data_IF_265591441694
#
_entry.id   IF_265591441694
#
_cell.length_a   1.000
_cell.length_b   1.000
_cell.length_c   1.000
_cell.angle_alpha   90.00
_cell.angle_beta   90.00
_cell.angle_gamma   90.00
#
_symmetry.space_group_name_H-M   'P 1'
#
loop_
_entity.id
_entity.type
_entity.pdbx_description
1 polymer ?
#
# COMPACT_ATOMS: atom_id res chain seq x y z
N UNK A 1 -30.51 -24.35 47.67
CA UNK A 1 -29.92 -23.63 45.94
C UNK A 1 -28.62 -23.72 46.54
N UNK A 2 -27.78 -24.58 45.26
CA UNK A 2 -26.21 -24.28 45.03
C UNK A 2 -26.13 -25.04 43.73
N UNK A 3 -27.29 -24.65 42.88
CA UNK A 3 -26.61 -25.39 41.24
C UNK A 3 -26.80 -24.67 40.12
N UNK A 4 -26.08 -23.82 40.78
CA UNK A 4 -25.77 -22.83 39.57
C UNK A 4 -24.21 -21.69 38.88
N UNK A 5 -23.17 -22.53 39.73
CA UNK A 5 -21.75 -22.13 39.29
C UNK A 5 -21.12 -22.88 38.60
N UNK A 6 -21.89 -24.33 38.37
CA UNK A 6 -20.71 -25.22 37.44
C UNK A 6 -20.58 -25.06 36.12
N UNK A 7 -22.23 -24.60 35.58
CA UNK A 7 -22.31 -24.62 34.39
C UNK A 7 -21.02 -23.58 33.01
N UNK A 8 -20.72 -22.70 33.78
CA UNK A 8 -20.29 -21.25 33.21
C UNK A 8 -18.77 -21.71 33.26
N UNK A 9 -18.29 -23.14 33.73
CA UNK A 9 -16.69 -23.16 33.32
C UNK A 9 -16.56 -23.79 32.14
N UNK A 10 -17.50 -24.93 31.97
CA UNK A 10 -17.52 -25.58 30.84
C UNK A 10 -17.74 -25.42 29.69
N UNK A 11 -18.27 -24.02 29.18
CA UNK A 11 -18.18 -23.09 27.85
C UNK A 11 -17.23 -22.52 27.77
N UNK A 12 -16.47 -22.11 28.72
CA UNK A 12 -15.06 -20.68 28.41
C UNK A 12 -13.84 -21.56 27.78
N UNK A 13 -14.18 -23.42 27.80
CA UNK A 13 -12.53 -23.63 27.31
C UNK A 13 -12.90 -24.00 25.89
N UNK A 14 -14.23 -23.85 24.91
CA UNK A 14 -13.64 -24.02 23.86
C UNK A 14 -13.87 -23.13 22.57
N UNK A 15 -13.10 -21.88 23.31
CA UNK A 15 -13.02 -20.59 21.75
C UNK A 15 -11.52 -20.27 21.93
N UNK A 16 -10.74 -20.86 22.23
CA UNK A 16 -9.17 -20.68 22.22
C UNK A 16 -8.82 -21.57 20.94
N UNK A 17 -9.11 -21.46 19.92
CA UNK A 17 -7.96 -21.56 19.22
C UNK A 17 -7.06 -20.30 18.26
N UNK A 18 -5.80 -20.47 18.36
CA UNK A 18 -5.09 -19.84 18.46
C UNK A 18 -5.57 -19.23 16.57
N UNK A 19 -6.14 -18.08 16.42
CA UNK A 19 -6.30 -18.00 14.98
C UNK A 19 -5.33 -17.46 14.39
N UNK A 20 -4.27 -18.48 13.75
CA UNK A 20 -3.10 -17.74 12.79
C UNK A 20 -3.77 -16.18 12.11
N UNK A 21 -3.45 -15.33 12.68
CA UNK A 21 -4.02 -14.02 12.66
C UNK A 21 -2.97 -14.15 11.91
N UNK A 22 -2.58 -12.87 10.44
CA UNK A 22 -2.04 -13.18 9.26
C UNK A 22 -1.40 -11.69 9.90
N UNK A 23 -0.11 -11.35 9.72
CA UNK A 23 0.44 -10.30 10.15
C UNK A 23 0.31 -8.95 8.84
N UNK A 24 -0.76 -8.10 9.00
CA UNK A 24 -1.51 -7.15 7.87
C UNK A 24 -0.59 -6.24 8.05
N UNK A 25 0.36 -5.93 8.96
CA UNK A 25 1.12 -5.06 9.24
C UNK A 25 2.50 -5.75 8.06
N UNK A 26 2.35 -7.53 7.80
CA UNK A 26 3.96 -7.57 6.90
C UNK A 26 3.59 -7.30 5.11
N UNK A 27 1.93 -7.52 5.48
CA UNK A 27 1.22 -7.39 4.45
C UNK A 27 1.30 -5.76 3.54
N UNK A 28 1.25 -4.78 4.51
CA UNK A 28 1.25 -3.47 4.25
C UNK A 28 2.54 -3.22 3.57
N UNK A 29 3.71 -3.72 4.54
CA UNK A 29 4.90 -3.69 4.28
C UNK A 29 5.06 -3.71 2.81
N UNK A 30 4.79 -5.17 2.33
CA UNK A 30 5.01 -5.66 1.12
C UNK A 30 4.35 -4.98 -0.09
N UNK A 31 3.05 -4.51 0.27
CA UNK A 31 2.11 -3.30 -0.93
C UNK A 31 2.79 -2.54 -0.88
N UNK A 32 3.59 -1.71 0.12
CA UNK A 32 4.58 -0.71 -0.07
C UNK A 32 5.37 -0.41 -0.91
N UNK A 33 6.39 -1.58 -0.83
CA UNK A 33 7.59 -1.52 -1.78
C UNK A 33 7.02 -2.30 -3.09
N UNK A 34 5.81 -3.28 -2.92
CA UNK A 34 5.63 -4.14 -4.03
C UNK A 34 4.70 -3.32 -5.57
N UNK A 35 3.93 -2.29 -5.43
CA UNK A 35 3.32 -1.59 -5.54
C UNK A 35 3.81 -0.21 -6.76
N UNK A 36 4.83 0.32 -6.16
CA UNK A 36 5.55 1.05 -6.77
C UNK A 36 6.66 0.00 -7.81
N UNK A 37 7.51 -0.99 -7.52
CA UNK A 37 7.99 -1.99 -8.20
C UNK A 37 7.40 -2.13 -9.27
N UNK A 38 6.14 -2.81 -9.27
CA UNK A 38 4.76 -3.61 -10.30
C UNK A 38 4.89 -2.43 -11.32
N UNK A 39 5.13 -1.18 -10.82
CA UNK A 39 4.84 0.08 -12.18
C UNK A 39 6.49 0.68 -13.08
N UNK A 40 7.41 -0.28 -12.65
CA UNK A 40 8.57 0.14 -13.49
C UNK A 40 8.46 -0.44 -14.85
N UNK A 41 7.97 -1.59 -15.36
CA UNK A 41 7.68 -1.71 -16.35
C UNK A 41 7.31 -0.93 -17.23
N UNK A 42 6.29 0.24 -16.63
CA UNK A 42 5.18 0.77 -17.49
C UNK A 42 6.72 2.50 -17.83
N UNK A 43 7.67 2.42 -16.86
CA UNK A 43 9.13 3.27 -17.08
C UNK A 43 9.59 3.20 -18.22
N UNK A 44 10.22 1.00 -18.00
CA UNK A 44 10.88 0.87 -19.21
C UNK A 44 10.39 1.42 -20.38
N UNK A 45 9.04 0.80 -20.76
CA UNK A 45 8.00 0.97 -22.08
C UNK A 45 8.16 2.58 -22.44
N UNK A 46 8.06 3.20 -21.70
CA UNK A 46 8.09 4.58 -22.13
C UNK A 46 9.39 5.18 -22.71
N UNK A 47 10.76 4.73 -21.46
CA UNK A 47 12.35 5.55 -21.36
C UNK A 47 12.93 4.67 -23.01
N UNK A 48 12.68 3.38 -22.90
CA UNK A 48 13.09 2.30 -23.82
C UNK A 48 12.54 2.12 -24.62
N UNK A 49 11.30 1.65 -24.58
CA UNK A 49 10.45 1.42 -26.23
C UNK A 49 9.38 2.64 -26.78
N UNK A 50 9.66 3.81 -26.31
CA UNK A 50 9.07 4.41 -27.01
C UNK A 50 7.27 4.66 -26.73
N UNK A 51 6.87 4.02 -25.96
CA UNK A 51 5.48 3.70 -25.79
C UNK A 51 4.69 4.67 -24.98
N UNK A 52 4.02 6.00 -25.54
CA UNK A 52 3.77 7.11 -24.94
C UNK A 52 2.17 6.81 -24.69
N UNK A 53 1.65 6.04 -25.50
CA UNK A 53 0.39 5.69 -25.18
C UNK A 53 -0.36 5.61 -24.12
N UNK A 54 -0.32 6.46 -23.41
CA UNK A 54 -0.99 6.31 -21.41
C UNK A 54 -1.72 7.58 -21.38
N UNK A 55 -2.23 7.93 -20.27
CA UNK A 55 -3.21 9.17 -19.92
C UNK A 55 -2.37 9.88 -18.86
N UNK A 56 -1.52 11.29 -19.50
CA UNK A 56 -0.90 11.78 -18.39
C UNK A 56 -1.64 12.18 -17.58
N UNK A 57 -2.90 12.39 -17.51
CA UNK A 57 -3.81 13.10 -17.09
C UNK A 57 -4.06 11.85 -15.24
N UNK A 58 -3.86 10.94 -15.89
CA UNK A 58 -4.79 9.67 -14.77
C UNK A 58 -2.91 9.90 -14.07
N UNK A 59 -1.68 9.84 -14.76
CA UNK A 59 -0.13 9.98 -13.84
C UNK A 59 -0.18 11.26 -13.06
N UNK A 60 -0.80 11.98 -13.63
CA UNK A 60 -0.24 13.67 -12.46
C UNK A 60 -1.22 13.42 -11.59
N UNK A 61 -2.73 13.06 -11.99
CA UNK A 61 -3.65 12.60 -10.81
C UNK A 61 -3.15 11.62 -9.09
N UNK A 62 -2.34 10.69 -9.90
CA UNK A 62 -1.19 10.01 -8.99
C UNK A 62 -0.37 10.88 -8.18
N UNK A 63 0.11 11.95 -8.91
CA UNK A 63 1.26 12.69 -8.56
C UNK A 63 0.46 13.35 -7.12
N UNK A 64 -0.30 13.96 -7.39
CA UNK A 64 -0.95 14.84 -6.57
C UNK A 64 -1.76 14.24 -5.37
N UNK A 65 -2.52 13.13 -5.74
CA UNK A 65 -2.74 11.92 -4.56
C UNK A 65 -2.42 11.70 -3.69
N UNK A 66 -0.51 11.11 -4.41
CA UNK A 66 0.62 10.46 -3.27
C UNK A 66 0.79 11.85 -2.64
N UNK A 67 1.03 12.87 -3.00
CA UNK A 67 1.38 14.79 -2.39
C UNK A 67 0.79 14.47 -1.19
N UNK A 68 -1.14 14.19 -1.41
CA UNK A 68 -2.10 14.11 -0.35
C UNK A 68 -1.52 13.23 0.28
N UNK A 69 -1.15 12.06 0.38
CA UNK A 69 -0.97 11.19 1.57
C UNK A 69 0.44 11.41 1.86
N UNK A 70 1.14 11.63 1.45
CA UNK A 70 2.61 12.14 1.66
C UNK A 70 2.70 12.54 2.80
N UNK A 71 1.80 14.33 3.04
CA UNK A 71 1.16 14.79 3.80
C UNK A 71 0.81 14.51 4.84
N UNK A 72 -0.22 13.74 4.49
CA UNK A 72 -0.59 13.09 5.35
C UNK A 72 0.69 11.65 6.61
N UNK A 73 0.94 10.95 5.89
CA UNK A 73 1.92 10.30 6.76
C UNK A 73 3.24 10.79 7.05
N UNK A 74 3.70 12.08 6.87
CA UNK A 74 4.58 12.85 7.76
C UNK A 74 3.78 13.34 8.83
N UNK A 75 2.13 13.80 8.92
CA UNK A 75 1.55 14.64 9.83
C UNK A 75 1.69 13.39 10.88
N UNK A 76 1.27 11.86 10.65
CA UNK A 76 0.51 11.08 11.55
C UNK A 76 1.67 10.10 11.69
N UNK A 77 2.95 10.28 11.57
CA UNK A 77 4.19 9.34 11.74
C UNK A 77 4.42 7.71 10.98
N UNK A 78 3.76 7.79 9.71
CA UNK A 78 3.31 6.38 9.46
C UNK A 78 4.55 6.05 8.18
N UNK A 79 6.18 5.75 9.30
CA UNK A 79 6.92 5.74 8.11
C UNK A 79 6.59 4.50 6.94
N UNK A 80 5.93 3.92 6.90
CA UNK A 80 5.38 3.03 5.43
C UNK A 80 4.70 3.71 4.30
N UNK A 81 4.07 4.74 4.78
CA UNK A 81 2.99 5.94 4.08
C UNK A 81 3.92 6.41 3.15
N UNK A 82 4.76 6.92 3.90
CA UNK A 82 5.56 8.14 3.94
C UNK A 82 6.42 7.59 2.94
N UNK A 83 7.32 6.49 2.61
CA UNK A 83 7.97 5.95 1.98
C UNK A 83 7.47 5.75 0.49
N UNK A 84 5.99 4.69 0.78
CA UNK A 84 5.37 4.57 -0.31
C UNK A 84 4.81 5.60 -0.98
N UNK A 85 4.83 6.59 -0.64
CA UNK A 85 4.05 7.87 -1.42
C UNK A 85 5.12 8.56 -2.14
N UNK A 86 6.26 8.65 -1.85
CA UNK A 86 7.66 9.62 -2.25
C UNK A 86 8.03 8.62 -3.23
N UNK A 87 8.10 7.16 -3.44
CA UNK A 87 8.21 6.13 -4.07
C UNK A 87 7.28 6.60 -5.44
N UNK A 88 5.84 6.81 -5.02
CA UNK A 88 4.82 6.84 -6.30
C UNK A 88 5.47 7.79 -6.57
N UNK A 89 5.55 9.20 -6.03
CA UNK A 89 5.95 10.50 -6.50
C UNK A 89 6.78 10.33 -7.96
N UNK A 90 7.95 9.91 -7.24
CA UNK A 90 9.17 9.97 -8.33
C UNK A 90 8.68 8.64 -9.67
N UNK A 91 8.49 7.94 -9.68
CA UNK A 91 7.81 6.84 -10.18
C UNK A 91 6.89 7.42 -11.11
N UNK A 92 5.53 8.06 -10.67
CA UNK A 92 4.81 9.21 -11.40
C UNK A 92 5.43 10.28 -12.14
N UNK A 93 6.37 10.69 -11.48
CA UNK A 93 7.14 12.12 -12.56
C UNK A 93 7.80 11.29 -13.46
N UNK A 94 8.65 10.51 -13.02
CA UNK A 94 9.45 9.63 -14.22
C UNK A 94 8.75 9.28 -15.78
N UNK A 95 7.66 8.78 -15.65
CA UNK A 95 6.64 8.49 -16.71
C UNK A 95 6.04 9.75 -17.30
N UNK A 96 5.26 10.60 -16.08
CA UNK A 96 5.06 12.13 -17.17
C UNK A 96 5.90 12.33 -17.98
N UNK A 97 7.31 12.61 -17.47
CA UNK A 97 8.34 13.47 -17.54
C UNK A 97 8.80 12.63 -19.24
N UNK A 98 8.69 11.30 -19.00
CA UNK A 98 9.37 10.20 -19.93
C UNK A 98 8.23 10.48 -21.40
N UNK A 99 6.93 10.61 -21.02
CA UNK A 99 6.07 10.71 -21.72
C UNK A 99 6.21 12.18 -23.21
N UNK A 100 6.98 13.53 -22.51
CA UNK A 100 7.04 14.50 -23.43
C UNK A 100 8.50 14.49 -23.99
N UNK A 101 9.84 13.61 -23.39
CA UNK A 101 10.92 13.79 -24.23
C UNK A 101 11.08 12.60 -24.85
N UNK A 102 10.54 11.31 -24.62
CA UNK A 102 10.83 9.97 -25.17
C UNK A 102 10.04 9.74 -26.60
#
# INVERSE_FOLDING_TARGET
MHEAKDTNICVQSSQNTPKKTLNIDSLVYFAAIFGPLVTLPQVYDIWILRKTEISVVTWVGYIVAALIWLVYGLKHGSKPIVFTQSAWIVISSLIVIGVFIA
#
